data_IF_120089693597
#
_entry.id   IF_120089693597
#
_cell.length_a   1.000
_cell.length_b   1.000
_cell.length_c   1.000
_cell.angle_alpha   90.00
_cell.angle_beta   90.00
_cell.angle_gamma   90.00
#
_symmetry.space_group_name_H-M   'P 1'
#
loop_
_entity.id
_entity.type
_entity.pdbx_description
1 polymer ?
#
# COMPACT_ATOMS: atom_id res chain seq x y z
N UNK A 1 3.69 -2.38 -9.45
CA UNK A 1 3.72 -0.93 -9.55
C UNK A 1 5.01 -0.65 -10.61
N UNK A 2 4.67 0.72 -11.25
CA UNK A 2 6.06 1.17 -11.71
C UNK A 2 6.60 1.73 -10.86
N UNK A 3 8.44 1.88 -11.33
CA UNK A 3 9.31 2.44 -9.89
C UNK A 3 8.94 3.93 -9.11
N UNK A 4 8.15 4.78 -10.76
CA UNK A 4 7.29 6.27 -10.28
C UNK A 4 6.31 6.02 -9.07
N UNK A 5 5.47 5.25 -8.89
CA UNK A 5 4.40 5.23 -8.59
C UNK A 5 5.01 4.52 -7.29
N UNK A 6 5.61 3.32 -7.15
CA UNK A 6 6.86 3.17 -5.47
C UNK A 6 7.02 4.41 -4.69
N UNK A 7 7.64 5.52 -5.69
CA UNK A 7 8.24 6.60 -5.52
C UNK A 7 7.14 7.25 -4.45
N UNK A 8 6.56 7.64 -5.31
CA UNK A 8 5.05 8.13 -4.68
C UNK A 8 4.36 7.64 -3.55
N UNK A 9 4.10 6.50 -3.57
CA UNK A 9 3.71 5.66 -2.82
C UNK A 9 4.76 6.08 -1.26
N UNK A 10 6.01 6.13 -1.09
CA UNK A 10 7.01 5.62 -0.55
C UNK A 10 7.20 7.51 0.09
N UNK A 11 6.66 8.51 -0.63
CA UNK A 11 6.89 10.30 -0.09
C UNK A 11 5.49 10.32 0.40
N UNK A 12 4.30 9.51 0.24
CA UNK A 12 3.30 10.25 0.12
C UNK A 12 2.99 9.27 2.24
N UNK A 13 3.33 8.03 2.44
CA UNK A 13 3.26 7.26 3.36
C UNK A 13 4.10 8.18 4.41
N UNK A 14 5.20 8.44 4.30
CA UNK A 14 6.49 9.07 4.93
C UNK A 14 5.86 10.69 5.50
N UNK A 15 5.50 11.36 4.57
CA UNK A 15 4.26 12.22 4.94
C UNK A 15 3.35 12.00 5.67
N UNK A 16 2.42 10.59 5.20
CA UNK A 16 1.53 10.41 6.22
C UNK A 16 1.42 10.29 7.68
N UNK A 17 2.87 9.71 7.96
CA UNK A 17 3.53 9.25 9.39
C UNK A 17 4.45 10.47 10.08
N UNK A 18 4.53 11.67 9.43
CA UNK A 18 5.25 12.71 9.66
C UNK A 18 6.78 12.26 9.88
N UNK A 19 6.98 11.85 8.77
CA UNK A 19 8.70 11.39 8.64
C UNK A 19 9.02 9.72 9.96
N UNK A 20 7.97 9.46 10.76
CA UNK A 20 8.77 8.32 11.01
C UNK A 20 8.58 7.14 10.70
N UNK A 21 9.65 6.37 10.30
CA UNK A 21 10.11 5.09 9.89
C UNK A 21 9.07 4.15 10.86
N UNK A 22 8.83 3.41 10.52
CA UNK A 22 8.10 2.35 11.74
C UNK A 22 9.22 1.36 11.46
N UNK A 23 10.07 1.01 13.20
CA UNK A 23 10.66 -0.24 13.08
C UNK A 23 9.95 -1.39 12.48
N UNK A 24 8.82 -1.95 12.79
CA UNK A 24 8.37 -3.15 12.34
C UNK A 24 6.86 -3.12 11.29
N UNK A 25 6.28 -4.04 11.05
CA UNK A 25 4.91 -3.87 10.52
C UNK A 25 3.89 -3.72 11.77
N UNK A 26 4.09 -4.44 12.58
CA UNK A 26 3.23 -4.65 13.83
C UNK A 26 3.19 -2.81 14.33
N UNK A 27 4.27 -1.88 14.50
CA UNK A 27 4.39 -1.24 14.70
C UNK A 27 3.61 -0.03 13.21
N UNK A 28 3.74 -0.31 12.24
CA UNK A 28 3.37 0.13 11.32
C UNK A 28 1.49 -0.01 11.19
N UNK A 29 1.15 -1.25 11.46
CA UNK A 29 -0.22 -1.51 11.54
C UNK A 29 -1.33 -1.00 12.34
N UNK A 30 0.16 -0.78 13.80
CA UNK A 30 -0.79 0.24 15.08
C UNK A 30 -1.38 1.85 14.33
N UNK A 31 0.23 2.54 13.74
CA UNK A 31 -0.18 3.74 13.40
C UNK A 31 -0.77 3.51 12.40
N UNK A 32 -1.31 2.96 11.55
CA UNK A 32 -2.65 2.42 10.62
C UNK A 32 -3.71 3.03 10.89
N UNK A 33 -4.13 1.94 12.63
CA UNK A 33 -5.09 2.01 13.53
C UNK A 33 -5.42 3.57 14.00
N UNK A 34 -4.28 4.36 14.26
CA UNK A 34 -4.34 6.16 14.64
C UNK A 34 -4.82 6.70 13.66
N UNK A 35 -4.06 6.49 12.18
CA UNK A 35 -4.13 7.52 11.24
C UNK A 35 -4.63 6.74 10.14
N UNK A 36 -6.02 7.43 9.69
CA UNK A 36 -6.19 7.36 8.60
C UNK A 36 -5.36 7.26 7.11
N UNK A 37 -4.84 8.17 6.93
CA UNK A 37 -3.91 8.76 6.02
C UNK A 37 -3.18 7.36 5.60
N UNK A 38 -2.04 7.04 6.70
CA UNK A 38 -1.16 5.85 7.12
C UNK A 38 -1.63 4.34 6.57
N UNK A 39 -3.38 4.29 7.27
CA UNK A 39 -4.40 2.98 6.55
C UNK A 39 -4.34 2.75 5.22
N UNK A 40 -4.96 4.00 4.48
CA UNK A 40 -4.94 4.04 2.80
C UNK A 40 -3.78 3.90 2.64
N UNK A 41 -2.46 3.95 2.61
CA UNK A 41 -1.28 3.86 2.22
C UNK A 41 -0.27 2.51 2.63
N UNK A 42 -1.11 1.89 3.77
CA UNK A 42 -0.39 0.81 4.04
C UNK A 42 0.10 -0.15 3.04
N UNK A 43 -1.09 -0.63 2.45
CA UNK A 43 -1.38 -1.81 1.63
C UNK A 43 -0.34 -1.40 0.25
N UNK A 44 -0.71 -0.30 0.08
CA UNK A 44 0.05 -0.27 -1.27
C UNK A 44 2.00 0.15 -1.27
N UNK A 45 2.25 0.43 0.14
CA UNK A 45 3.56 0.64 0.69
C UNK A 45 4.22 -0.98 1.29
N UNK A 46 3.37 -1.68 1.07
CA UNK A 46 3.72 -2.93 1.30
C UNK A 46 3.60 -3.82 0.04
N UNK A 47 3.05 -3.88 -0.46
CA UNK A 47 2.96 -4.28 -2.02
C UNK A 47 4.36 -4.16 -2.74
N UNK A 48 4.72 -2.85 -2.25
CA UNK A 48 5.68 -2.69 -2.92
C UNK A 48 6.76 -2.50 -2.49
N UNK A 49 6.82 -2.52 -1.29
CA UNK A 49 8.56 -2.79 -0.32
C UNK A 49 8.90 -3.96 0.54
N UNK A 50 7.40 -4.77 1.04
CA UNK A 50 7.41 -5.70 1.93
C UNK A 50 6.59 -6.76 1.80
N UNK A 51 5.92 -6.91 0.35
CA UNK A 51 5.06 -7.97 -0.23
C UNK A 51 4.93 -9.37 0.71
N UNK A 52 6.35 -9.94 0.86
CA UNK A 52 6.02 -11.52 1.37
C UNK A 52 5.84 -10.88 3.03
N UNK A 53 6.74 -10.01 3.66
CA UNK A 53 6.45 -10.14 4.98
C UNK A 53 4.84 -9.32 5.28
N UNK A 54 4.36 -9.08 4.35
CA UNK A 54 3.13 -8.42 4.24
C UNK A 54 2.09 -9.96 4.74
N UNK A 55 2.39 -10.47 3.38
CA UNK A 55 1.36 -11.89 3.38
C UNK A 55 1.59 -12.79 4.70
N UNK A 56 2.83 -13.17 5.13
CA UNK A 56 2.88 -13.56 6.11
C UNK A 56 2.58 -13.34 7.79
N UNK A 57 2.70 -11.78 7.61
CA UNK A 57 2.31 -10.85 8.79
C UNK A 57 0.56 -11.10 9.15
N UNK A 58 -0.42 -10.91 7.45
CA UNK A 58 -1.75 -11.29 7.39
C UNK A 58 -1.74 -12.52 7.48
N UNK A 59 -1.61 -13.76 7.74
CA UNK A 59 -1.46 -14.91 7.72
C UNK A 59 -1.37 -15.39 9.19
N UNK A 60 -0.69 -15.00 9.93
CA UNK A 60 -0.04 -15.03 11.52
C UNK A 60 -0.54 -14.73 12.43
N UNK A 61 -1.03 -13.18 12.60
CA UNK A 61 -1.23 -12.55 13.49
C UNK A 61 -2.73 -12.20 13.11
N UNK A 62 -3.20 -12.58 14.71
CA UNK A 62 -4.70 -12.08 14.66
C UNK A 62 -5.00 -10.57 15.03
N UNK A 63 -4.62 -10.05 13.74
CA UNK A 63 -5.15 -8.48 13.61
C UNK A 63 -5.90 -8.79 12.05
N UNK A 64 -7.32 -7.55 12.74
CA UNK A 64 -8.03 -7.65 11.79
C UNK A 64 -7.88 -6.70 10.33
N UNK A 65 -6.93 -5.60 11.07
CA UNK A 65 -6.62 -4.75 9.42
C UNK A 65 -5.90 -5.50 8.27
N UNK A 66 -5.21 -6.03 8.70
CA UNK A 66 -4.40 -6.22 7.30
C UNK A 66 -5.20 -7.41 6.88
N UNK A 67 -6.05 -7.85 7.04
CA UNK A 67 -7.24 -9.01 6.21
C UNK A 67 -8.37 -7.46 5.60
N UNK A 68 -8.74 -6.88 6.42
CA UNK A 68 -9.55 -5.88 5.78
C UNK A 68 -8.79 -5.23 4.64
N UNK A 69 -7.77 -4.70 4.90
CA UNK A 69 -7.15 -3.94 4.02
C UNK A 69 -6.96 -4.37 2.88
N UNK A 70 -6.42 -5.39 2.47
CA UNK A 70 -6.38 -7.06 1.62
C UNK A 70 -7.47 -7.02 0.71
N UNK A 71 -8.94 -7.02 1.61
CA UNK A 71 -9.97 -7.79 0.81
C UNK A 71 -10.51 -5.90 0.29
N UNK A 72 -10.12 -4.65 0.99
CA UNK A 72 -10.78 -3.55 0.35
C UNK A 72 -9.90 -2.77 -0.69
N UNK A 73 -8.42 -3.60 -0.46
CA UNK A 73 -7.51 -2.74 -1.99
C UNK A 73 -7.85 -4.02 -3.07
N UNK A 74 -8.15 -5.55 -2.93
CA UNK A 74 -8.31 -6.12 -4.04
C UNK A 74 -9.61 -5.35 -4.90
N UNK A 75 -10.82 -5.00 -4.03
CA UNK A 75 -11.82 -4.68 -4.55
C UNK A 75 -11.43 -3.12 -4.89
N UNK A 76 -11.04 -2.38 -4.33
CA UNK A 76 -10.93 -0.72 -4.92
C UNK A 76 -9.95 -1.18 -6.35
N UNK A 77 -8.96 -1.98 -6.08
CA UNK A 77 -7.98 -1.39 -7.84
C UNK A 77 -8.31 -2.78 -8.68
N UNK A 78 -9.37 -3.58 -8.53
CA UNK A 78 -9.96 -4.08 -9.24
C UNK A 78 -11.39 -3.78 -9.96
N UNK A 79 -11.42 -2.63 -9.61
CA UNK A 79 -12.73 -1.31 -10.44
C UNK A 79 -11.99 -0.83 -11.89
N UNK A 80 -13.20 -1.38 -12.78
CA UNK A 80 -12.74 -1.12 -14.38
C UNK A 80 -12.03 0.24 -14.66
N UNK A 81 -12.52 1.04 -13.94
CA UNK A 81 -12.88 2.49 -14.32
C UNK A 81 -10.98 3.04 -13.53
N UNK A 82 -10.28 2.09 -12.64
CA UNK A 82 -9.10 2.51 -11.87
C UNK A 82 -7.51 1.98 -13.02
N UNK A 83 -8.17 1.23 -14.00
CA UNK A 83 -7.46 0.89 -14.98
C UNK A 83 -5.76 -0.13 -14.53
N UNK A 84 -6.03 -0.76 -13.29
CA UNK A 84 -5.09 -1.15 -12.19
C UNK A 84 -3.91 -2.26 -13.11
N UNK A 85 -2.72 -2.64 -13.14
CA UNK A 85 -1.92 -3.44 -13.57
C UNK A 85 -2.50 -4.69 -13.15
N UNK A 86 -2.42 -6.13 -14.03
CA UNK A 86 -3.20 -7.07 -13.32
C UNK A 86 -2.05 -7.75 -12.82
N UNK A 87 -0.33 -7.37 -12.00
CA UNK A 87 0.08 -7.29 -11.20
C UNK A 87 -0.39 -6.92 -9.33
N UNK A 88 -0.91 -6.36 -9.89
CA UNK A 88 -1.16 -5.47 -8.29
C UNK A 88 -2.22 -5.78 -8.25
N UNK A 89 -3.70 -6.38 -9.06
CA UNK A 89 -4.40 -6.90 -8.88
C UNK A 89 -4.82 -8.22 -8.16
N UNK A 90 -3.90 -9.52 -9.18
CA UNK A 90 -3.22 -10.62 -8.67
C UNK A 90 -3.04 -10.84 -7.11
N UNK A 91 -1.64 -9.88 -6.77
CA UNK A 91 -1.43 -9.65 -5.40
C UNK A 91 -2.42 -9.68 -4.46
N UNK A 92 -3.13 -8.56 -4.45
CA UNK A 92 -4.40 -8.22 -3.96
C UNK A 92 -5.61 -9.11 -3.51
N UNK A 93 -5.55 -10.26 -4.83
CA UNK A 93 -6.41 -11.39 -4.67
C UNK A 93 -5.91 -12.20 -3.95
N UNK A 94 -4.92 -12.73 -4.03
CA UNK A 94 -4.54 -13.47 -3.43
C UNK A 94 -3.75 -13.48 -1.95
N UNK A 95 -4.04 -12.36 -1.68
CA UNK A 95 -3.65 -11.89 -0.20
C UNK A 95 -4.78 -11.79 0.52
N UNK A 96 -6.05 -11.53 -0.25
CA UNK A 96 -7.20 -11.67 0.40
C UNK A 96 -8.15 -12.99 1.01
N UNK A 97 -6.99 -13.50 0.02
CA UNK A 97 -7.52 -15.44 -0.15
C UNK A 97 -6.72 -15.99 1.32
N UNK A 98 -5.84 -15.62 1.57
CA UNK A 98 -4.64 -15.65 2.79
C UNK A 98 -5.61 -16.12 4.39
N UNK A 99 -6.33 -14.72 4.25
CA UNK A 99 -6.86 -14.15 6.03
C UNK A 99 -7.90 -14.10 5.98
N UNK A 100 -9.15 -14.41 5.47
CA UNK A 100 -10.71 -14.21 5.28
C UNK A 100 -11.48 -13.56 6.41
N UNK A 101 -11.83 -12.60 5.99
CA UNK A 101 -12.76 -11.80 7.15
C UNK A 101 -13.36 -12.62 8.03
N UNK A 102 -12.98 -12.40 9.20
CA UNK A 102 -13.48 -12.52 10.45
C UNK A 102 -14.79 -11.95 10.48
N UNK A 103 -16.18 -12.51 10.84
CA UNK A 103 -17.47 -11.63 11.18
C UNK A 103 -17.66 -11.47 12.55
N UNK A 104 -16.21 -12.19 13.52
CA UNK A 104 -16.39 -11.61 14.76
C UNK A 104 -15.38 -10.61 15.35
N UNK A 105 -14.29 -9.90 14.36
CA UNK A 105 -13.85 -9.09 15.03
C UNK A 105 -13.79 -7.62 13.44
N UNK A 106 -14.66 -7.27 14.08
CA UNK A 106 -14.93 -5.65 13.02
C UNK A 106 -14.11 -4.41 13.44
N UNK A 107 -13.73 -4.16 12.02
CA UNK A 107 -13.14 -3.13 12.50
C UNK A 107 -13.41 -1.88 12.49
N UNK A 108 -13.09 -0.44 13.34
CA UNK A 108 -13.89 0.66 13.18
C UNK A 108 -14.49 1.45 12.13
N UNK A 109 -14.49 0.74 10.62
CA UNK A 109 -15.29 0.98 9.48
C UNK A 109 -15.36 -0.14 8.61
N UNK A 110 -16.76 -0.11 7.90
CA UNK A 110 -17.12 -1.34 7.11
C UNK A 110 -16.07 -1.65 6.18
N UNK A 111 -15.98 -2.71 5.10
CA UNK A 111 -15.63 -2.93 3.89
C UNK A 111 -15.54 -2.19 2.75
N UNK A 112 -17.07 -1.36 2.52
CA UNK A 112 -16.84 -0.76 1.18
C UNK A 112 -16.42 0.69 1.79
N UNK A 113 -16.69 0.67 2.86
CA UNK A 113 -16.03 2.24 3.40
C UNK A 113 -14.65 2.20 3.23
N UNK A 114 -13.82 1.43 3.57
CA UNK A 114 -12.55 1.19 2.92
C UNK A 114 -12.46 0.99 1.45
N UNK A 115 -12.78 0.61 0.75
CA UNK A 115 -13.22 0.21 -0.86
C UNK A 115 -13.28 2.10 -1.17
N UNK A 116 -14.43 2.29 -0.90
CA UNK A 116 -14.38 3.80 -1.27
C UNK A 116 -13.11 4.73 -1.08
N UNK A 117 -12.64 4.51 0.11
CA UNK A 117 -11.19 5.37 0.47
C UNK A 117 -10.18 5.12 -0.35
N UNK A 118 -9.43 3.63 -0.48
CA UNK A 118 -8.81 2.80 -1.35
C UNK A 118 -8.52 3.14 -2.80
N UNK A 119 -10.02 2.89 -3.60
CA UNK A 119 -10.19 3.54 -4.69
C UNK A 119 -9.64 4.75 -5.09
N UNK A 120 -10.33 5.92 -4.46
CA UNK A 120 -9.28 7.23 -4.58
C UNK A 120 -8.34 7.58 -4.10
N UNK A 121 -7.98 6.91 -3.23
CA UNK A 121 -6.57 6.80 -2.62
C UNK A 121 -5.08 6.02 -3.90
N UNK A 122 -5.34 4.77 -4.42
CA UNK A 122 -4.96 4.80 -6.09
C UNK A 122 -5.17 5.74 -6.92
N UNK A 123 -6.27 6.32 -7.30
CA UNK A 123 -6.56 7.35 -8.16
C UNK A 123 -5.62 8.19 -7.93
N UNK A 124 -5.87 8.80 -6.46
CA UNK A 124 -4.33 10.16 -6.19
C UNK A 124 -2.78 9.66 -6.77
N UNK A 125 -2.61 8.28 -6.62
CA UNK A 125 -1.14 7.81 -6.67
C UNK A 125 -1.07 7.88 -8.49
N UNK A 126 -1.57 7.39 -9.10
CA UNK A 126 -1.96 7.21 -10.23
C UNK A 126 -1.54 8.54 -10.67
N UNK A 127 -2.52 9.80 -10.46
CA UNK A 127 -2.30 10.80 -10.70
C UNK A 127 -1.03 11.82 -10.61
N UNK A 128 -0.65 11.69 -9.53
CA UNK A 128 0.99 11.87 -9.12
C UNK A 128 1.92 11.53 -9.47
N UNK A 129 1.76 9.89 -9.86
CA UNK A 129 2.66 9.09 -10.83
C UNK A 129 2.45 9.59 -12.36
N UNK A 130 1.63 9.52 -13.16
CA UNK A 130 1.44 10.64 -14.20
C UNK A 130 2.25 11.69 -14.14
N UNK A 131 1.65 12.79 -13.24
CA UNK A 131 2.35 14.07 -13.15
C UNK A 131 4.01 14.38 -13.07
N UNK A 132 4.74 12.97 -12.44
CA UNK A 132 6.27 13.10 -12.62
C UNK A 132 7.12 12.23 -13.70
N UNK A 133 5.97 11.10 -14.02
CA UNK A 133 6.36 10.80 -15.87
C UNK A 133 6.12 11.45 -16.94
N UNK A 134 5.24 12.62 -16.67
CA UNK A 134 4.80 13.53 -17.99
C UNK A 134 5.97 14.74 -17.94
N UNK A 135 6.38 15.47 -16.71
CA UNK A 135 7.63 16.33 -16.13
C UNK A 135 8.57 15.71 -16.45
N UNK A 136 9.22 14.70 -16.41
CA UNK A 136 10.65 14.06 -16.53
C UNK A 136 11.38 14.43 -15.40
N UNK A 137 11.01 14.84 -14.19
CA UNK A 137 11.57 15.36 -13.31
C UNK A 137 11.49 14.39 -11.98
N UNK A 138 12.33 13.00 -12.72
CA UNK A 138 13.14 11.85 -11.22
C UNK A 138 14.30 12.66 -11.20
N UNK A 139 14.74 13.65 -10.09
CA UNK A 139 16.17 13.84 -10.43
C UNK A 139 17.09 12.09 -9.56
N UNK A 140 17.85 12.53 -10.81
CA UNK A 140 18.85 10.80 -10.31
C UNK A 140 19.41 11.58 -8.50
N UNK A 141 19.57 12.18 -8.50
CA UNK A 141 20.13 13.12 -6.77
C UNK A 141 19.14 12.80 -5.84
N UNK A 142 17.62 12.37 -5.84
CA UNK A 142 16.90 11.90 -4.71
C UNK A 142 16.62 11.23 -3.93
N UNK A 143 17.17 10.10 -4.77
CA UNK A 143 17.47 8.87 -3.96
C UNK A 143 18.75 8.63 -2.98
N UNK A 144 18.40 8.28 -1.71
CA UNK A 144 19.60 8.31 -0.70
C UNK A 144 20.10 7.14 -1.04
N UNK A 145 21.74 7.00 -0.88
CA UNK A 145 22.80 5.77 -1.34
C UNK A 145 21.90 4.80 -0.81
N UNK A 146 20.98 4.69 -0.10
CA UNK A 146 20.60 3.56 0.66
C UNK A 146 19.33 2.87 -0.11
N UNK A 147 18.79 3.93 -0.65
CA UNK A 147 17.31 3.48 -1.49
C UNK A 147 18.20 3.42 -2.67
N UNK A 148 19.18 3.72 -3.63
CA UNK A 148 19.77 3.96 -4.82
C UNK A 148 20.26 1.90 -4.96
N UNK A 149 21.03 1.33 -3.73
CA UNK A 149 21.20 0.32 -3.02
C UNK A 149 20.42 -0.44 -2.99
N UNK A 150 19.21 -0.22 -2.71
CA UNK A 150 17.76 -1.08 -2.81
C UNK A 150 17.30 -1.51 -4.28
N UNK A 151 17.67 -0.63 -5.09
CA UNK A 151 16.97 -0.31 -6.48
C UNK A 151 18.01 -1.10 -7.35
N UNK A 152 19.40 -0.89 -6.67
CA UNK A 152 20.34 -2.05 -7.78
C UNK A 152 20.62 -3.14 -7.44
N UNK A 153 19.90 -4.17 -6.82
CA UNK A 153 20.09 -5.15 -5.98
C UNK A 153 19.63 -6.13 -7.02
N UNK A 154 18.12 -5.77 -7.59
CA UNK A 154 17.85 -6.44 -8.24
C UNK A 154 17.52 -6.66 -10.22
N UNK A 155 18.83 -5.59 -10.64
CA UNK A 155 19.42 -6.06 -11.93
C UNK A 155 20.22 -6.84 -12.36
#
# INVERSE_FOLDING_TARGET
MSRTMNYVVLNEITHAIEGQRPASIERFVQLAYAHQSAALLLPFYMYSWHPHEWQEYTLWVADPLPAILNHATYMAVDAPALHAASSIKRYFYSASMIAPLSEANPTARSVEHWVYHLSRQYYRLQQKTHLIDTHHQIPSTWLSRRQKALLHKEA
#
